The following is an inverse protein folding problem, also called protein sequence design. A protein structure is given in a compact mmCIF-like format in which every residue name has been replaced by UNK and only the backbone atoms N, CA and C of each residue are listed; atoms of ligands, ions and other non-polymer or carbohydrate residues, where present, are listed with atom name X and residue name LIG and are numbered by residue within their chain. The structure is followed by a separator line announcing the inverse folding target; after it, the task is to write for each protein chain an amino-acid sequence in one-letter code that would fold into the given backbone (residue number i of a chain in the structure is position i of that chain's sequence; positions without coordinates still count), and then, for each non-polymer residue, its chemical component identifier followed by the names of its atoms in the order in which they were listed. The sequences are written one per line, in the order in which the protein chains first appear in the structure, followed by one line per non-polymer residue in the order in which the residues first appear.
data_IF_318969571168
#
_entry.id   IF_318969571168
#
_cell.length_a   1.000
_cell.length_b   1.000
_cell.length_c   1.000
_cell.angle_alpha   90.00
_cell.angle_beta   90.00
_cell.angle_gamma   90.00
#
_symmetry.space_group_name_H-M   'P 1'
#
loop_
_entity.id
_entity.type
_entity.pdbx_description
1 polymer ?
#
# COMPACT_ATOMS: atom_id res chain seq x y z
N UNK A 1 -33.57 -5.71 -49.09
CA UNK A 1 -32.55 -4.85 -48.30
C UNK A 1 -32.84 -4.71 -47.28
N UNK A 2 -33.88 -5.04 -46.44
CA UNK A 2 -33.76 -4.77 -45.30
C UNK A 2 -33.06 -5.68 -44.24
N UNK A 3 -32.30 -7.37 -44.33
CA UNK A 3 -31.51 -7.84 -44.08
C UNK A 3 -29.90 -7.57 -44.28
N UNK A 4 -29.63 -6.97 -45.02
CA UNK A 4 -28.28 -6.57 -45.40
C UNK A 4 -27.90 -5.16 -44.02
N UNK A 5 -28.57 -5.00 -44.03
CA UNK A 5 -28.56 -3.81 -43.06
C UNK A 5 -28.42 -4.08 -41.39
N UNK A 6 -29.03 -5.16 -40.77
CA UNK A 6 -29.25 -5.17 -39.68
C UNK A 6 -27.26 -6.23 -39.74
N UNK A 7 -26.72 -7.14 -40.46
CA UNK A 7 -25.81 -7.94 -40.59
C UNK A 7 -24.18 -6.48 -40.48
N UNK A 8 -24.62 -5.63 -41.17
CA UNK A 8 -23.52 -4.70 -41.07
C UNK A 8 -23.36 -3.96 -39.56
N UNK A 9 -24.78 -3.20 -39.08
CA UNK A 9 -24.85 -3.28 -37.70
C UNK A 9 -24.20 -4.34 -36.59
N UNK A 10 -24.90 -5.77 -36.56
CA UNK A 10 -23.86 -6.24 -36.12
C UNK A 10 -22.71 -6.67 -36.11
N UNK A 11 -21.98 -6.59 -37.00
CA UNK A 11 -20.64 -6.51 -37.70
C UNK A 11 -19.59 -5.65 -36.63
N UNK A 12 -20.68 -4.33 -37.07
CA UNK A 12 -19.45 -3.32 -36.66
C UNK A 12 -19.71 -2.96 -35.00
N UNK A 13 -20.54 -3.67 -34.39
CA UNK A 13 -20.73 -3.47 -33.17
C UNK A 13 -19.68 -4.85 -32.31
N UNK A 14 -19.63 -5.79 -32.97
CA UNK A 14 -18.31 -6.56 -32.52
C UNK A 14 -17.44 -6.22 -32.85
N UNK A 15 -16.94 -5.91 -33.84
CA UNK A 15 -15.49 -4.67 -34.41
C UNK A 15 -15.25 -3.93 -33.29
N UNK A 16 -15.86 -3.25 -33.08
CA UNK A 16 -15.99 -1.95 -31.89
C UNK A 16 -15.81 -2.98 -30.27
N UNK A 17 -16.56 -3.85 -30.44
CA UNK A 17 -16.22 -4.32 -28.84
C UNK A 17 -14.86 -5.49 -28.85
N UNK A 18 -14.67 -5.89 -30.00
CA UNK A 18 -12.89 -6.48 -29.97
C UNK A 18 -11.96 -5.23 -30.22
N UNK A 19 -12.38 -4.22 -30.89
CA UNK A 19 -11.45 -2.86 -30.59
C UNK A 19 -11.09 -2.53 -29.22
N UNK A 20 -12.28 -2.23 -28.08
CA UNK A 20 -12.20 -2.07 -26.91
C UNK A 20 -11.71 -2.63 -25.87
N UNK A 21 -11.77 -4.47 -26.39
CA UNK A 21 -10.99 -5.13 -25.24
C UNK A 21 -9.67 -5.58 -25.82
N UNK A 22 -9.04 -5.15 -27.35
CA UNK A 22 -7.62 -5.44 -27.60
C UNK A 22 -6.99 -3.64 -27.52
N UNK A 23 -7.77 -2.77 -27.59
CA UNK A 23 -7.15 -1.39 -27.30
C UNK A 23 -6.24 -0.94 -26.14
N UNK A 24 -6.40 -1.53 -24.82
CA UNK A 24 -6.22 -1.25 -23.82
C UNK A 24 -4.94 -2.05 -23.46
N UNK A 25 -4.70 -3.52 -23.78
CA UNK A 25 -3.86 -4.44 -23.88
C UNK A 25 -2.24 -4.14 -25.01
N UNK A 26 -2.99 -3.69 -26.20
CA UNK A 26 -2.22 -2.53 -26.85
C UNK A 26 -1.46 -1.41 -26.17
N UNK A 27 -2.39 -0.80 -26.08
CA UNK A 27 -1.67 0.40 -24.77
C UNK A 27 -0.54 -0.26 -23.50
N UNK A 28 -1.40 -0.64 -22.89
CA UNK A 28 -0.49 -1.18 -22.32
C UNK A 28 0.77 -2.02 -22.61
N UNK A 29 0.74 -2.76 -23.46
CA UNK A 29 1.88 -2.81 -23.68
C UNK A 29 2.98 -1.78 -24.23
N UNK A 30 2.60 -1.21 -25.31
CA UNK A 30 3.47 0.15 -25.09
C UNK A 30 4.04 1.04 -24.53
N UNK A 31 3.06 1.29 -23.31
CA UNK A 31 3.69 2.00 -21.99
C UNK A 31 4.29 1.16 -21.46
N UNK A 32 4.00 -0.29 -21.38
CA UNK A 32 5.19 -0.81 -20.37
C UNK A 32 6.45 -0.85 -20.94
N UNK A 33 7.10 -0.36 -21.83
CA UNK A 33 8.24 -0.68 -22.52
C UNK A 33 8.65 0.78 -22.04
N UNK A 34 8.51 2.02 -21.83
CA UNK A 34 8.68 2.84 -21.41
C UNK A 34 9.23 2.80 -19.48
N UNK A 35 9.12 1.86 -19.00
CA UNK A 35 8.80 1.93 -17.58
C UNK A 35 10.52 1.14 -17.40
N UNK A 36 11.46 1.57 -16.53
CA UNK A 36 12.15 1.75 -16.33
C UNK A 36 13.15 1.78 -17.31
N UNK A 37 12.93 3.50 -17.35
CA UNK A 37 13.82 4.25 -17.80
C UNK A 37 15.10 5.19 -17.16
N UNK A 38 16.61 4.61 -17.16
CA UNK A 38 17.89 5.31 -16.85
C UNK A 38 17.75 6.84 -16.54
N UNK A 39 17.12 7.21 -17.28
CA UNK A 39 17.15 8.83 -17.08
C UNK A 39 16.41 9.58 -16.12
N UNK A 40 15.48 8.43 -15.12
CA UNK A 40 15.02 8.90 -14.32
C UNK A 40 15.60 8.73 -12.91
N UNK A 41 16.81 8.10 -12.82
CA UNK A 41 17.43 7.62 -11.63
C UNK A 41 18.30 8.50 -11.43
N UNK A 42 18.21 8.87 -10.19
CA UNK A 42 19.12 9.96 -9.34
C UNK A 42 19.93 9.74 -8.20
N UNK A 43 20.27 8.77 -7.83
CA UNK A 43 21.27 7.63 -6.95
C UNK A 43 20.65 6.12 -6.86
N UNK A 44 21.25 6.06 -5.66
CA UNK A 44 20.95 4.83 -5.01
C UNK A 44 21.41 4.78 -3.57
N UNK A 45 20.08 4.01 -2.84
CA UNK A 45 20.52 4.15 -1.07
C UNK A 45 20.07 2.69 -0.55
N UNK A 46 21.35 2.09 0.40
CA UNK A 46 21.46 0.95 1.30
C UNK A 46 20.16 0.81 2.02
N UNK A 47 19.58 0.34 1.98
CA UNK A 47 18.32 0.10 2.53
C UNK A 47 18.11 -1.55 3.24
N UNK A 48 17.71 -1.30 4.47
CA UNK A 48 17.55 -2.66 5.25
C UNK A 48 16.05 -2.49 5.45
N UNK A 49 15.14 -3.52 5.46
CA UNK A 49 13.91 -4.22 5.83
C UNK A 49 13.93 -4.82 6.93
N UNK A 50 13.11 -4.61 8.08
CA UNK A 50 13.71 -5.61 9.15
C UNK A 50 12.12 -6.39 9.32
N UNK A 51 12.37 -7.53 9.61
CA UNK A 51 11.05 -8.60 10.56
C UNK A 51 11.56 -9.04 11.68
N UNK A 52 11.03 -8.78 12.79
CA UNK A 52 11.34 -8.60 13.93
C UNK A 52 10.86 -10.41 15.05
N UNK A 53 9.44 -10.14 13.76
CA UNK A 53 8.45 -11.32 14.38
C UNK A 53 7.61 -10.74 15.50
N UNK A 54 6.51 -11.49 15.33
CA UNK A 54 5.45 -11.67 16.88
C UNK A 54 5.91 -12.32 17.54
N UNK A 55 5.56 -12.59 18.77
CA UNK A 55 5.83 -14.19 19.42
C UNK A 55 3.69 -14.81 19.43
N UNK A 56 4.30 -16.10 18.93
CA UNK A 56 2.90 -16.89 18.42
C UNK A 56 1.99 -16.67 19.48
N UNK A 57 0.97 -16.16 19.04
CA UNK A 57 -0.32 -16.21 19.96
C UNK A 57 -1.13 -17.08 21.01
N UNK A 58 -0.59 -16.84 21.98
CA UNK A 58 -0.82 -17.88 22.95
C UNK A 58 -0.90 -17.58 24.59
N UNK A 59 -1.48 -17.25 24.96
CA UNK A 59 -1.48 -16.97 26.53
C UNK A 59 -1.43 -16.11 27.80
N UNK A 60 -0.41 -14.80 26.96
CA UNK A 60 -0.36 -13.91 28.10
C UNK A 60 0.35 -12.74 27.49
N UNK A 61 -0.90 -12.63 26.89
CA UNK A 61 -1.10 -10.39 26.08
C UNK A 61 -0.43 -9.74 27.87
N UNK A 62 -0.45 -9.48 28.83
CA UNK A 62 0.08 -8.57 29.38
C UNK A 62 2.24 -9.01 29.51
N UNK A 63 2.04 -10.25 29.39
CA UNK A 63 3.96 -10.22 29.35
C UNK A 63 4.29 -10.46 27.77
N UNK A 64 3.55 -10.06 26.93
CA UNK A 64 3.61 -10.16 25.69
C UNK A 64 4.12 -8.73 24.93
N UNK A 65 3.18 -7.65 25.87
CA UNK A 65 3.53 -6.28 25.52
C UNK A 65 5.59 -6.22 25.78
N UNK A 66 6.05 -5.52 24.92
CA UNK A 66 7.14 -4.91 24.57
C UNK A 66 7.85 -6.23 23.44
N UNK A 67 7.33 -7.29 23.24
CA UNK A 67 8.10 -8.34 22.74
C UNK A 67 8.34 -8.23 21.60
N UNK A 68 7.27 -7.39 21.20
CA UNK A 68 7.71 -6.97 19.39
C UNK A 68 8.35 -5.87 19.19
N UNK A 69 8.43 -4.63 19.90
CA UNK A 69 9.65 -3.87 19.86
C UNK A 69 10.96 -4.56 20.12
N UNK A 70 11.41 -5.38 21.06
CA UNK A 70 12.05 -5.80 21.72
C UNK A 70 12.65 -6.72 20.27
N UNK A 71 11.95 -7.74 19.60
CA UNK A 71 12.68 -8.52 18.12
C UNK A 71 13.21 -7.47 17.54
N UNK A 72 12.25 -6.63 17.02
CA UNK A 72 13.17 -5.51 16.34
C UNK A 72 13.53 -4.48 16.81
N UNK A 73 14.46 -4.34 17.97
CA UNK A 73 15.48 -4.03 18.53
C UNK A 73 16.63 -4.44 18.18
N UNK A 74 16.73 -6.54 18.68
CA UNK A 74 17.35 -7.18 18.37
C UNK A 74 17.64 -7.46 17.04
N UNK A 75 16.81 -7.65 16.36
CA UNK A 75 17.06 -7.94 14.79
C UNK A 75 18.12 -6.70 14.10
N UNK A 76 17.84 -5.23 14.69
CA UNK A 76 18.53 -4.29 14.11
C UNK A 76 19.86 -4.29 14.57
N UNK A 77 20.47 -4.91 16.10
CA UNK A 77 21.49 -4.53 16.78
C UNK A 77 22.02 -5.74 15.75
N UNK A 78 21.59 -7.35 15.37
CA UNK A 78 22.03 -8.21 15.20
C UNK A 78 22.90 -7.64 13.60
N UNK A 79 22.07 -6.84 12.90
CA UNK A 79 21.95 -6.16 11.30
C UNK A 79 23.96 -5.29 11.42
N UNK A 80 23.27 -4.46 12.92
CA UNK A 80 24.89 -3.45 13.12
C UNK A 80 25.82 -4.47 13.38
N UNK A 81 26.16 -5.32 13.78
CA UNK A 81 27.44 -6.17 14.52
C UNK A 81 27.64 -6.70 12.52
N UNK A 82 27.02 -7.07 11.70
CA UNK A 82 27.64 -7.47 10.36
C UNK A 82 27.38 -6.82 9.23
N UNK A 83 27.06 -5.72 9.38
CA UNK A 83 26.63 -4.84 8.06
C UNK A 83 27.13 -3.50 8.65
N UNK A 84 27.75 -2.20 7.62
CA UNK A 84 28.22 -1.10 7.81
C UNK A 84 27.50 -0.45 6.90
N UNK A 85 27.60 1.06 6.68
CA UNK A 85 27.16 1.73 5.69
C UNK A 85 25.42 1.84 5.01
N UNK A 86 24.46 1.14 6.31
CA UNK A 86 23.40 1.37 5.72
C UNK A 86 22.84 2.49 6.08
N UNK A 87 22.39 3.29 4.53
CA UNK A 87 21.62 4.72 4.72
C UNK A 87 20.39 4.66 5.54
N UNK A 88 19.89 3.39 5.46
CA UNK A 88 18.31 3.97 6.08
C UNK A 88 17.41 2.53 6.08
N UNK A 89 16.65 2.40 7.36
CA UNK A 89 16.33 1.52 8.13
C UNK A 89 14.59 1.17 8.12
N UNK A 90 13.80 0.48 7.53
CA UNK A 90 12.46 0.31 7.54
C UNK A 90 12.37 -0.88 8.73
N UNK A 91 11.59 -0.56 9.77
CA UNK A 91 10.17 -1.45 10.83
C UNK A 91 9.07 -1.25 10.24
N UNK A 92 8.60 -2.48 10.47
CA UNK A 92 6.86 -2.69 10.05
C UNK A 92 5.97 -1.53 10.91
N UNK A 93 4.85 -1.91 9.96
CA UNK A 93 3.47 -1.18 11.02
C UNK A 93 3.40 -1.56 12.54
N UNK A 94 3.33 -1.13 13.54
CA UNK A 94 3.01 -1.85 15.06
C UNK A 94 4.60 -2.39 15.45
N UNK A 95 5.90 -1.97 14.74
CA UNK A 95 6.81 -2.50 15.09
C UNK A 95 7.12 -2.01 17.09
N UNK A 96 6.51 -1.34 17.43
CA UNK A 96 6.35 -0.83 18.85
C UNK A 96 5.38 -0.94 19.24
N UNK A 97 5.16 -2.11 20.09
CA UNK A 97 3.59 -2.01 20.56
C UNK A 97 3.61 -1.18 21.77
N UNK A 98 4.15 -0.33 22.30
CA UNK A 98 4.35 0.54 23.10
C UNK A 98 4.38 1.91 22.40
N UNK A 99 3.63 2.75 22.84
CA UNK A 99 4.51 4.10 22.27
C UNK A 99 5.44 4.95 22.93
N UNK A 100 6.19 5.01 22.04
CA UNK A 100 7.72 5.53 22.64
C UNK A 100 7.56 7.01 23.39
N UNK A 101 6.78 7.75 23.04
CA UNK A 101 6.59 9.14 23.34
C UNK A 101 5.65 9.24 24.90
N UNK A 102 5.55 8.16 25.51
CA UNK A 102 4.56 8.15 26.48
C UNK A 102 6.02 6.91 27.81
N UNK A 103 6.37 6.33 27.12
CA UNK A 103 7.44 5.10 28.01
C UNK A 103 8.90 5.66 27.46
N UNK A 104 9.08 5.98 28.80
CA UNK A 104 11.17 6.16 28.38
C UNK A 104 12.01 5.18 28.04
N UNK A 105 11.56 3.80 28.67
CA UNK A 105 12.31 2.76 28.25
C UNK A 105 12.18 2.06 26.90
N UNK A 106 10.93 2.13 25.81
CA UNK A 106 10.36 2.35 24.81
C UNK A 106 11.17 2.84 24.16
N UNK A 107 11.35 4.38 24.14
CA UNK A 107 12.32 5.06 23.45
C UNK A 107 13.14 4.86 23.55
N UNK A 108 13.86 4.58 24.81
CA UNK A 108 15.65 4.21 25.00
C UNK A 108 15.89 3.24 24.10
N UNK A 109 14.89 1.93 24.23
CA UNK A 109 15.11 0.63 23.26
C UNK A 109 15.31 1.20 22.24
N UNK A 110 14.48 1.88 21.44
CA UNK A 110 14.21 2.22 19.89
C UNK A 110 15.75 3.54 19.42
N UNK A 111 15.75 3.73 20.69
CA UNK A 111 17.31 5.37 20.22
C UNK A 111 18.60 4.14 20.25
N UNK A 112 18.56 2.96 21.07
CA UNK A 112 19.66 2.33 21.32
C UNK A 112 19.89 1.51 20.13
N UNK A 113 19.04 1.03 19.82
CA UNK A 113 18.78 0.30 18.27
C UNK A 113 19.22 1.06 16.85
N UNK A 114 19.15 2.57 17.34
CA UNK A 114 18.75 3.62 16.01
C UNK A 114 20.76 3.90 16.21
N UNK A 115 20.99 4.20 17.63
CA UNK A 115 22.13 4.49 17.63
C UNK A 115 23.46 3.73 16.96
N UNK A 116 22.89 2.19 17.20
CA UNK A 116 23.90 0.93 17.29
C UNK A 116 24.02 0.74 15.73
N UNK A 117 22.79 1.28 14.89
CA UNK A 117 22.67 0.80 13.33
C UNK A 117 23.77 1.91 12.70
N UNK A 118 23.28 3.17 13.36
CA UNK A 118 24.30 4.59 12.66
C UNK A 118 23.71 4.97 11.34
N UNK A 119 22.16 4.77 11.44
CA UNK A 119 21.39 5.19 10.25
C UNK A 119 19.91 6.04 10.59
N UNK A 120 18.96 6.55 9.99
CA UNK A 120 17.77 6.46 10.57
C UNK A 120 16.45 5.67 9.97
N UNK A 121 15.98 5.19 11.64
CA UNK A 121 15.11 4.04 11.59
C UNK A 121 13.80 4.79 11.40
N UNK A 122 12.88 4.46 10.63
CA UNK A 122 11.28 4.68 10.38
C UNK A 122 10.54 3.47 11.06
N UNK A 123 10.01 3.83 12.33
CA UNK A 123 9.48 2.79 13.65
C UNK A 123 7.85 3.01 13.14
N UNK A 124 6.89 1.61 13.28
CA UNK A 124 5.42 1.70 12.54
C UNK A 124 5.27 1.47 14.79
N UNK A 125 4.68 2.47 15.21
CA UNK A 125 3.66 2.91 16.37
C UNK A 125 2.35 3.32 16.25
N UNK A 126 1.37 3.09 17.63
CA UNK A 126 0.40 3.86 17.70
C UNK A 126 0.81 4.94 18.50
N UNK A 127 0.44 6.26 18.53
CA UNK A 127 0.44 7.72 18.82
C UNK A 127 -0.79 8.14 19.49
N UNK A 128 -0.96 9.08 19.99
CA UNK A 128 -1.82 10.00 20.83
C UNK A 128 -1.57 11.32 20.63
N UNK A 129 -2.25 12.06 20.07
CA UNK A 129 -2.14 12.89 19.41
C UNK A 129 -3.69 14.21 20.30
N UNK A 130 -3.89 15.44 20.38
CA UNK A 130 -5.20 16.33 20.91
C UNK A 130 -6.31 15.36 20.01
N UNK A 131 -6.30 15.47 18.60
CA UNK A 131 -7.48 14.64 17.82
C UNK A 131 -7.41 13.19 18.27
N UNK A 132 -7.10 12.38 19.21
CA UNK A 132 -6.73 10.86 19.27
C UNK A 132 -5.37 10.18 18.73
N UNK A 133 -6.35 8.83 19.10
CA UNK A 133 -4.77 7.52 18.69
C UNK A 133 -4.42 8.15 16.96
N UNK A 134 -3.65 7.94 16.63
CA UNK A 134 -3.06 7.72 15.47
C UNK A 134 -2.25 6.41 14.96
N UNK A 135 -2.27 5.42 13.74
CA UNK A 135 -1.14 4.78 13.75
C UNK A 135 -0.01 5.13 12.59
N UNK A 136 0.88 5.53 13.26
CA UNK A 136 1.81 6.19 12.96
C UNK A 136 3.05 5.92 12.29
N UNK A 137 4.04 5.94 11.31
CA UNK A 137 5.55 6.06 11.04
C UNK A 137 6.17 6.85 11.25
N UNK A 138 7.08 6.67 12.19
CA UNK A 138 8.07 8.04 12.60
C UNK A 138 9.70 7.47 12.56
N UNK A 139 9.91 9.04 11.92
CA UNK A 139 11.55 8.87 12.21
C UNK A 139 12.33 8.92 13.15
N UNK A 140 13.32 8.43 13.49
CA UNK A 140 14.19 8.42 14.82
C UNK A 140 15.43 8.60 13.53
N UNK A 141 16.53 9.08 13.98
CA UNK A 141 17.62 9.37 13.31
C UNK A 141 18.90 9.24 14.33
N UNK A 142 20.10 9.04 14.57
CA UNK A 142 21.23 9.17 15.19
C UNK A 142 21.61 9.96 15.25
N UNK A 143 21.66 10.74 16.71
CA UNK A 143 22.13 11.49 17.67
C UNK A 143 21.20 13.22 17.62
N UNK A 144 20.12 13.11 16.72
CA UNK A 144 19.17 14.02 16.51
C UNK A 144 17.72 13.60 17.11
N UNK A 145 17.48 12.46 17.34
CA UNK A 145 16.16 11.87 17.99
C UNK A 145 15.08 11.70 16.53
N UNK A 146 13.86 12.28 17.18
CA UNK A 146 12.73 12.56 16.68
C UNK A 146 12.41 13.30 15.28
N UNK A 147 12.36 12.54 14.35
CA UNK A 147 12.75 13.25 13.02
C UNK A 147 11.05 13.27 12.43
N UNK A 148 10.88 13.58 11.03
CA UNK A 148 9.40 13.69 9.98
C UNK A 148 8.33 11.83 10.54
N UNK A 149 7.15 12.42 10.35
CA UNK A 149 6.33 11.32 10.64
C UNK A 149 4.86 11.11 9.17
N UNK A 150 4.70 10.45 9.18
CA UNK A 150 3.36 9.77 8.36
C UNK A 150 2.36 9.27 9.51
N UNK A 151 1.52 9.79 9.49
CA UNK A 151 -0.09 9.32 9.89
C UNK A 151 -0.71 8.52 9.20
N UNK A 152 -1.35 7.08 9.16
CA UNK A 152 -2.18 6.64 8.42
C UNK A 152 -3.21 7.50 8.00
N UNK A 153 -3.48 7.48 6.43
CA UNK A 153 -4.38 8.33 5.87
C UNK A 153 -5.77 7.08 5.43
N UNK A 154 -5.51 6.15 5.02
CA UNK A 154 -6.33 4.78 4.86
C UNK A 154 -6.60 4.09 5.63
N UNK A 155 -7.37 4.61 6.60
CA UNK A 155 -7.84 3.02 7.73
C UNK A 155 -8.45 2.57 7.19
N UNK A 156 -8.12 1.04 7.67
CA UNK A 156 -8.52 -0.05 7.80
C UNK A 156 -10.15 0.12 8.53
N UNK A 157 -11.36 -0.12 7.88
CA UNK A 157 -12.93 -0.41 8.15
C UNK A 157 -12.64 -1.67 8.87
N UNK A 158 -13.85 -1.81 9.95
CA UNK A 158 -13.79 -2.91 11.00
C UNK A 158 -13.33 -2.94 12.03
N UNK A 159 -11.49 -2.61 11.20
CA UNK A 159 -10.05 -3.04 11.87
C UNK A 159 -9.37 -1.76 13.30
N UNK A 160 -9.59 -0.56 12.47
CA UNK A 160 -8.79 0.55 13.00
C UNK A 160 -9.68 1.91 13.22
N UNK A 161 -11.03 1.58 12.25
CA UNK A 161 -12.32 2.37 12.19
C UNK A 161 -13.79 1.47 12.34
N UNK A 162 -14.40 1.92 13.13
CA UNK A 162 -16.02 1.42 12.80
C UNK A 162 -16.92 2.52 11.59
N UNK A 163 -16.88 2.74 10.32
CA UNK A 163 -17.76 3.23 9.62
C UNK A 163 -19.07 3.26 10.37
N UNK A 164 -19.87 4.10 10.44
CA UNK A 164 -21.38 4.84 11.03
C UNK A 164 -21.33 3.40 12.19
N UNK A 165 -20.43 4.04 13.90
CA UNK A 165 -20.15 3.25 14.88
C UNK A 165 -21.60 2.88 15.30
N UNK A 166 -22.79 4.24 15.57
CA UNK A 166 -23.92 4.20 16.37
C UNK A 166 -24.62 3.55 15.71
N UNK A 167 -25.11 3.39 13.99
CA UNK A 167 -25.59 2.54 13.35
C UNK A 167 -25.48 1.00 14.15
N UNK A 168 -24.00 0.94 13.64
CA UNK A 168 -24.15 -0.87 13.94
C UNK A 168 -23.87 -1.12 15.34
N UNK A 169 -23.36 -0.61 16.46
CA UNK A 169 -23.67 -1.05 18.12
C UNK A 169 -25.02 -1.17 18.50
N UNK A 170 -26.01 -0.82 17.45
CA UNK A 170 -27.47 -1.13 18.22
C UNK A 170 -27.33 -2.77 17.29
N UNK A 171 -26.49 -3.39 16.54
CA UNK A 171 -27.12 -4.94 16.14
C UNK A 171 -25.83 -5.61 16.30
N UNK A 172 -24.94 -5.11 17.52
CA UNK A 172 -23.33 -6.09 17.63
C UNK A 172 -22.87 -5.65 18.51
N UNK A 173 -21.94 -5.85 19.59
CA UNK A 173 -21.26 -5.83 20.45
C UNK A 173 -19.61 -5.62 20.16
N UNK A 174 -19.46 -6.34 19.04
CA UNK A 174 -17.84 -6.52 18.18
C UNK A 174 -17.89 -5.05 17.72
N UNK A 175 -18.62 -4.25 17.90
CA UNK A 175 -18.31 -2.88 17.32
C UNK A 175 -17.36 -2.22 18.03
N UNK A 176 -17.54 -2.52 19.51
CA UNK A 176 -16.52 -1.82 20.46
C UNK A 176 -14.91 -2.84 20.36
N UNK A 177 -14.89 -3.61 19.77
CA UNK A 177 -13.27 -4.04 19.12
C UNK A 177 -13.02 -3.19 18.47
N UNK A 178 -13.72 -2.42 17.26
CA UNK A 178 -12.89 -1.75 15.87
C UNK A 178 -12.23 -0.58 16.89
N UNK A 179 -11.09 -0.31 16.34
CA UNK A 179 -10.04 1.17 16.62
C UNK A 179 -10.87 2.20 16.46
N UNK A 180 -10.26 3.49 17.62
CA UNK A 180 -11.16 4.79 16.64
C UNK A 180 -9.71 5.34 16.67
N UNK A 181 -9.08 5.06 15.52
CA UNK A 181 -7.79 5.75 15.03
C UNK A 181 -8.67 6.64 14.67
N UNK A 182 -7.63 7.68 13.93
CA UNK A 182 -8.31 9.02 13.45
C UNK A 182 -6.86 9.05 12.36
N UNK A 183 -7.83 9.06 10.84
CA UNK A 183 -7.20 9.61 9.87
C UNK A 183 -5.93 10.58 9.79
N UNK A 184 -4.78 10.72 9.31
CA UNK A 184 -3.53 11.34 8.59
C UNK A 184 -3.70 12.16 7.57
N UNK A 185 -3.67 13.23 7.32
CA UNK A 185 -3.82 14.46 6.23
C UNK A 185 -1.99 14.71 5.59
N UNK A 186 -0.95 14.41 5.99
CA UNK A 186 0.09 14.14 5.79
C UNK A 186 0.25 14.19 3.95
N UNK A 187 1.52 14.30 3.47
CA UNK A 187 1.99 14.33 2.25
C UNK A 187 2.01 12.74 1.92
N UNK A 188 2.17 11.93 3.19
CA UNK A 188 2.50 10.81 2.22
C UNK A 188 3.86 10.32 2.30
N UNK A 189 5.14 11.57 2.79
CA UNK A 189 6.53 11.66 2.20
C UNK A 189 7.02 11.36 4.06
N UNK A 190 7.91 11.05 3.85
CA UNK A 190 8.93 11.64 5.61
C UNK A 190 10.60 11.50 4.65
N UNK A 191 10.93 12.56 5.52
CA UNK A 191 12.99 12.86 5.01
C UNK A 191 13.54 11.58 5.90
N UNK A 192 14.55 10.78 5.31
CA UNK A 192 15.35 10.05 6.01
C UNK A 192 16.54 10.09 5.00
N UNK A 193 17.67 10.73 5.36
CA UNK A 193 18.93 10.79 5.67
C UNK A 193 19.13 11.31 3.97
N UNK A 194 18.03 12.92 3.88
CA UNK A 194 18.16 13.84 2.99
C UNK A 194 17.27 12.71 1.65
N UNK A 195 16.82 11.96 1.99
CA UNK A 195 16.05 10.69 0.85
C UNK A 195 14.47 10.89 1.35
N UNK A 196 14.23 11.07 0.26
CA UNK A 196 12.13 11.51 0.37
C UNK A 196 11.42 9.96 0.72
N UNK A 197 11.25 9.35 1.22
CA UNK A 197 10.64 8.25 1.35
C UNK A 197 9.15 8.51 1.22
N UNK A 198 8.28 7.51 0.71
CA UNK A 198 6.73 7.54 0.78
C UNK A 198 6.35 6.06 0.95
N UNK A 199 5.46 6.58 1.75
CA UNK A 199 5.14 5.71 3.05
C UNK A 199 3.57 5.48 2.57
N UNK A 200 3.49 4.05 2.61
CA UNK A 200 1.70 3.56 2.63
C UNK A 200 1.78 2.43 3.34
N UNK A 201 1.30 2.71 4.84
CA UNK A 201 1.41 2.06 5.66
C UNK A 201 0.22 0.50 5.69
N UNK A 202 0.70 -0.37 5.33
CA UNK A 202 -0.29 -1.90 5.27
C UNK A 202 -1.65 -1.79 4.55
N UNK A 203 -2.62 -1.52 4.69
CA UNK A 203 -4.26 -1.31 4.00
C UNK A 203 -3.83 -0.41 2.73
N UNK A 204 -2.86 0.75 2.89
CA UNK A 204 -2.83 1.55 2.18
C UNK A 204 -2.27 1.58 0.82
N UNK A 205 -1.60 0.34 0.98
CA UNK A 205 -1.13 -0.46 -0.78
C UNK A 205 -2.10 -0.47 -1.78
N UNK A 206 -3.24 -0.74 -1.07
CA UNK A 206 -4.66 -0.75 -1.73
C UNK A 206 -5.01 0.59 -2.94
N UNK A 207 -4.75 1.35 -2.31
CA UNK A 207 -5.33 2.97 -3.12
C UNK A 207 -4.16 3.65 -4.01
N UNK A 208 -4.29 3.78 -4.88
CA UNK A 208 -3.72 4.12 -5.75
C UNK A 208 -3.40 5.46 -5.36
N UNK A 209 -4.18 6.47 -4.92
CA UNK A 209 -3.42 7.99 -4.25
C UNK A 209 -2.55 7.54 -3.15
N UNK A 210 -2.39 6.96 -2.79
CA UNK A 210 -1.45 6.74 -1.26
C UNK A 210 -0.38 7.06 -1.79
N UNK A 211 0.37 5.97 -2.77
CA UNK A 211 1.76 6.19 -3.51
C UNK A 211 1.46 7.37 -4.66
N UNK A 212 0.73 7.21 -5.17
CA UNK A 212 0.74 8.79 -6.41
C UNK A 212 0.83 10.12 -5.71
N UNK A 213 -0.02 10.36 -4.48
CA UNK A 213 0.55 11.76 -3.91
C UNK A 213 1.85 11.58 -3.34
N UNK A 214 2.27 10.39 -2.80
CA UNK A 214 3.82 10.16 -2.09
C UNK A 214 4.71 10.81 -3.57
N UNK A 215 4.52 10.32 -4.59
CA UNK A 215 5.57 10.29 -5.90
C UNK A 215 4.85 11.93 -6.17
N UNK A 216 4.24 12.56 -6.41
CA UNK A 216 3.70 14.13 -6.42
C UNK A 216 4.54 14.73 -5.35
N UNK A 217 4.60 14.47 -4.67
CA UNK A 217 5.43 15.39 -2.96
C UNK A 217 6.82 14.78 -2.90
N UNK A 218 7.36 14.24 -3.99
CA UNK A 218 9.16 14.21 -4.08
C UNK A 218 9.33 12.89 -3.89
N UNK A 219 8.77 11.48 -3.57
CA UNK A 219 9.12 10.20 -2.90
C UNK A 219 10.65 9.55 -4.05
N UNK A 220 11.37 9.34 -3.71
CA UNK A 220 12.31 8.84 -4.72
C UNK A 220 12.40 7.16 -4.75
N UNK A 221 12.22 6.52 -3.46
CA UNK A 221 11.76 5.23 -3.21
C UNK A 221 10.25 5.09 -2.20
N UNK A 222 9.56 3.86 -2.03
CA UNK A 222 8.47 4.13 -1.49
C UNK A 222 8.58 2.81 -0.45
N UNK A 223 8.42 3.02 0.44
CA UNK A 223 7.84 1.97 1.73
C UNK A 223 6.22 1.10 1.82
N UNK A 224 6.37 0.03 2.08
CA UNK A 224 4.94 -0.63 2.88
C UNK A 224 5.12 -1.37 4.78
N UNK A 225 5.48 -0.60 4.91
CA UNK A 225 5.38 -0.70 6.64
C UNK A 225 3.70 -1.70 6.62
N UNK A 226 3.89 -2.90 6.93
CA UNK A 226 2.56 -3.81 7.32
C UNK A 226 2.66 -4.56 8.64
N UNK A 227 1.59 -4.67 8.75
CA UNK A 227 1.45 -5.77 10.18
C UNK A 227 0.48 -7.03 9.51
N UNK A 228 0.94 -8.39 9.52
CA UNK A 228 0.23 -9.44 8.92
C UNK A 228 -0.10 -10.34 9.82
N UNK A 229 0.38 -9.97 11.34
CA UNK A 229 0.21 -10.35 12.34
C UNK A 229 -0.85 -11.81 12.60
N UNK A 230 -2.26 -10.95 12.48
CA UNK A 230 -3.51 -11.45 11.93
C UNK A 230 -3.83 -12.35 10.57
N UNK A 231 -2.64 -12.01 9.97
CA UNK A 231 -3.24 -13.11 8.58
C UNK A 231 -2.77 -14.81 8.65
N UNK A 232 -2.12 -14.63 9.60
CA UNK A 232 -1.49 -16.10 9.91
C UNK A 232 -0.71 -16.92 8.49
N UNK A 233 -0.92 -17.91 8.01
CA UNK A 233 -0.20 -18.36 7.31
C UNK A 233 -1.38 -17.95 5.84
N UNK A 234 -2.28 -17.59 5.98
CA UNK A 234 -2.75 -17.23 4.62
C UNK A 234 -2.11 -16.44 3.69
N UNK A 235 -2.73 -16.69 2.43
CA UNK A 235 -2.39 -16.07 1.22
C UNK A 235 -2.45 -14.22 0.75
N UNK A 236 -2.79 -13.61 2.21
CA UNK A 236 -2.95 -12.34 2.42
C UNK A 236 -1.89 -11.24 2.19
N UNK A 237 -1.06 -11.94 2.66
CA UNK A 237 0.00 -11.61 2.52
C UNK A 237 1.02 -11.57 1.41
N UNK A 238 0.60 -12.57 0.51
CA UNK A 238 1.25 -12.85 -0.52
C UNK A 238 0.45 -11.83 -1.51
N UNK A 239 -0.49 -11.59 -1.36
CA UNK A 239 -2.07 -10.41 -2.25
C UNK A 239 -1.57 -9.02 -1.96
N UNK A 240 -0.84 -8.81 -0.43
CA UNK A 240 0.01 -7.67 -0.16
C UNK A 240 1.08 -6.95 -0.85
N UNK A 241 1.82 -7.83 -0.85
CA UNK A 241 3.31 -7.93 -1.50
C UNK A 241 3.13 -7.99 -3.29
N UNK A 242 2.12 -8.39 -3.92
CA UNK A 242 1.89 -8.64 -5.33
C UNK A 242 0.74 -6.68 -5.30
N UNK A 243 0.33 -6.21 -4.19
CA UNK A 243 -0.35 -4.84 -4.55
C UNK A 243 0.87 -3.96 -4.79
N UNK A 244 1.82 -4.31 -3.93
CA UNK A 244 3.63 -3.33 -3.19
C UNK A 244 4.32 -3.71 -5.07
N UNK A 245 4.03 -4.45 -5.35
CA UNK A 245 5.06 -5.10 -6.63
C UNK A 245 4.36 -3.99 -8.01
N UNK A 246 2.64 -3.88 -8.02
CA UNK A 246 2.05 -3.07 -8.97
C UNK A 246 2.24 -1.68 -8.20
N UNK A 247 3.05 -1.51 -7.49
CA UNK A 247 2.69 -0.07 -7.13
C UNK A 247 4.32 0.21 -7.65
N UNK A 248 5.22 -0.38 -7.52
CA UNK A 248 6.79 -0.55 -7.99
C UNK A 248 6.62 -0.11 -9.57
N UNK A 249 5.98 -1.16 -10.28
CA UNK A 249 5.93 -0.67 -11.94
C UNK A 249 4.69 0.93 -11.67
N UNK A 250 3.81 0.46 -11.11
CA UNK A 250 2.79 1.86 -11.94
C UNK A 250 3.63 3.29 -11.40
N UNK A 251 4.68 3.43 -10.74
CA UNK A 251 5.10 4.39 -9.85
C UNK A 251 6.91 4.88 -10.65
N UNK A 252 7.07 3.42 -10.94
CA UNK A 252 8.62 3.16 -11.67
C UNK A 252 9.45 3.85 -10.12
N UNK A 253 9.40 2.70 -9.22
CA UNK A 253 9.91 3.04 -8.15
C UNK A 253 9.72 1.90 -6.69
N UNK A 254 11.50 2.01 -6.77
CA UNK A 254 11.52 0.52 -5.49
C UNK A 254 10.85 0.98 -4.52
N UNK A 255 10.14 -0.65 -3.85
CA UNK A 255 9.24 -0.99 -2.75
C UNK A 255 9.79 -1.82 -1.60
N UNK A 256 9.88 -1.00 -0.42
CA UNK A 256 10.47 -1.96 0.43
C UNK A 256 9.37 -2.16 1.15
N UNK A 257 9.10 -3.37 1.33
CA UNK A 257 8.09 -3.89 2.25
C UNK A 257 8.39 -4.43 3.62
N UNK A 258 8.31 -3.95 4.66
CA UNK A 258 8.64 -4.52 5.85
C UNK A 258 7.17 -5.14 6.68
N UNK A 259 7.14 -6.31 6.95
CA UNK A 259 6.19 -6.96 7.65
C UNK A 259 7.10 -6.75 9.10
N UNK A 260 5.41 -7.34 9.94
CA UNK A 260 6.06 -7.86 11.42
C UNK A 260 6.36 -9.47 11.34
N UNK A 261 5.72 -10.10 10.49
CA UNK A 261 5.79 -11.49 10.62
C UNK A 261 5.43 -12.29 9.29
N UNK A 262 4.93 -11.39 8.48
CA UNK A 262 4.42 -11.71 7.03
C UNK A 262 5.74 -12.25 5.99
N UNK A 263 4.99 -11.95 4.92
CA UNK A 263 6.54 -11.59 3.66
C UNK A 263 6.70 -10.33 3.71
N UNK A 264 8.09 -9.69 4.71
CA UNK A 264 8.82 -8.68 3.88
C UNK A 264 9.60 -9.01 2.57
N UNK A 265 9.71 -7.73 1.53
CA UNK A 265 10.51 -8.07 0.49
C UNK A 265 11.07 -7.06 -0.05
N UNK A 266 12.00 -6.79 -1.11
CA UNK A 266 12.32 -5.81 -1.83
C UNK A 266 12.21 -5.92 -3.53
N UNK A 267 11.26 -4.59 -3.45
CA UNK A 267 10.91 -4.85 -4.89
C UNK A 267 11.52 -3.89 -5.39
N UNK A 268 12.16 -4.13 -6.80
CA UNK A 268 12.42 -3.35 -7.83
C UNK A 268 11.28 -2.62 -8.66
N UNK A 269 11.75 -1.63 -9.41
CA UNK A 269 10.87 -0.53 -10.23
C UNK A 269 10.10 -1.52 -11.29
N UNK A 270 10.24 -1.92 -11.62
CA UNK A 270 10.10 -3.53 -12.37
C UNK A 270 9.22 -4.49 -11.66
N UNK A 271 9.09 -4.30 -10.75
CA UNK A 271 8.13 -5.05 -9.84
C UNK A 271 8.74 -6.71 -9.77
N UNK A 272 9.74 -6.27 -10.15
CA UNK A 272 10.82 -8.00 -9.59
C UNK A 272 11.13 -7.67 -8.39
N UNK A 273 10.83 -8.89 -7.52
CA UNK A 273 11.51 -9.17 -5.77
C UNK A 273 13.04 -9.77 -5.90
N UNK A 274 14.20 -8.93 -5.32
CA UNK A 274 15.35 -9.41 -5.49
C UNK A 274 15.42 -10.53 -4.33
N UNK A 275 14.63 -9.85 -2.95
CA UNK A 275 14.91 -10.43 -1.56
C UNK A 275 13.45 -10.55 -1.18
N UNK A 276 13.50 -12.00 -0.24
CA UNK A 276 12.07 -11.42 0.44
C UNK A 276 12.40 -12.78 1.47
N UNK A 277 11.63 -12.55 2.82
CA UNK A 277 11.64 -13.21 3.82
C UNK A 277 10.55 -14.97 3.96
N UNK A 278 10.45 -15.48 4.89
CA UNK A 278 9.75 -16.56 5.20
C UNK A 278 8.94 -16.48 6.23
N UNK A 279 8.10 -16.67 6.00
CA UNK A 279 6.36 -16.09 7.35
C UNK A 279 7.01 -16.49 8.73
N UNK A 280 6.74 -15.89 9.46
CA UNK A 280 6.94 -15.98 10.75
C UNK A 280 8.46 -16.43 11.56
N UNK A 281 9.43 -15.97 10.69
CA UNK A 281 11.05 -15.87 11.06
C UNK A 281 11.43 -14.29 11.21
N UNK A 282 12.79 -13.99 12.00
CA UNK A 282 12.73 -12.70 12.42
C UNK A 282 13.99 -12.77 10.92
N UNK A 283 14.26 -11.84 10.17
CA UNK A 283 14.94 -11.40 9.19
C UNK A 283 15.27 -10.11 8.97
N UNK A 284 16.55 -9.88 8.49
CA UNK A 284 16.94 -8.46 7.43
C UNK A 284 16.78 -8.27 6.27
N UNK A 285 16.27 -7.73 5.72
CA UNK A 285 16.97 -7.68 3.94
C UNK A 285 17.67 -6.61 3.98
N UNK A 286 18.72 -6.74 2.85
CA UNK A 286 19.37 -5.66 2.90
C UNK A 286 19.94 -5.16 1.08
N UNK A 287 19.91 -4.40 0.66
CA UNK A 287 20.35 -4.26 -0.80
C UNK A 287 19.94 -2.83 -1.58
N UNK A 288 21.23 -1.98 -2.12
CA UNK A 288 21.27 -0.77 -2.59
C UNK A 288 20.23 -0.59 -3.58
N UNK A 289 19.08 0.09 -3.68
CA UNK A 289 18.02 0.43 -4.45
C UNK A 289 17.81 2.01 -4.92
N UNK A 290 17.61 1.55 -6.13
CA UNK A 290 17.60 2.50 -7.00
C UNK A 290 16.72 3.60 -6.92
N UNK A 291 17.55 4.97 -6.26
CA UNK A 291 16.32 6.43 -6.26
C UNK A 291 15.91 6.67 -8.10
N UNK A 292 15.01 7.21 -7.72
CA UNK A 292 14.01 7.61 -9.21
C UNK A 292 13.37 8.83 -8.45
N UNK A 293 13.48 9.68 -9.73
CA UNK A 293 12.53 10.97 -10.06
C UNK A 293 11.14 10.84 -11.18
N UNK A 294 10.50 11.98 -11.29
CA UNK A 294 9.66 11.91 -12.55
C UNK A 294 8.16 11.74 -12.00
N UNK A 295 7.11 11.58 -12.54
CA UNK A 295 6.29 11.01 -12.26
C UNK A 295 5.51 10.18 -13.99
N UNK A 296 5.30 9.19 -13.28
CA UNK A 296 4.85 8.19 -15.08
C UNK A 296 3.55 8.72 -15.13
N UNK A 297 3.37 8.14 -16.23
CA UNK A 297 1.94 8.46 -16.98
C UNK A 297 0.18 7.97 -16.06
N UNK A 298 0.63 6.81 -15.27
CA UNK A 298 -0.27 6.50 -14.17
C UNK A 298 -0.33 7.48 -13.32
N UNK A 299 0.52 7.94 -12.46
CA UNK A 299 0.43 9.03 -11.24
C UNK A 299 0.46 10.22 -12.02
N UNK A 300 0.27 10.54 -12.85
CA UNK A 300 0.03 12.38 -13.78
C UNK A 300 -1.30 11.56 -14.12
N UNK A 301 -1.88 10.71 -14.73
CA UNK A 301 -3.33 10.98 -15.41
C UNK A 301 -4.22 9.76 -15.33
N UNK A 302 -3.38 8.90 -14.07
CA UNK A 302 -4.34 7.57 -13.92
C UNK A 302 -5.87 7.88 -13.29
N UNK A 303 -5.83 8.68 -12.33
CA UNK A 303 -7.18 9.26 -12.11
C UNK A 303 -8.56 9.51 -13.21
N UNK A 304 -7.36 10.09 -13.27
CA UNK A 304 -8.69 10.63 -15.33
C UNK A 304 -8.68 10.03 -15.88
N UNK A 305 -8.30 8.86 -16.58
CA UNK A 305 -8.57 7.71 -17.40
C UNK A 305 -9.78 7.13 -16.07
N UNK A 306 -9.53 6.70 -15.45
CA UNK A 306 -10.15 5.82 -14.44
C UNK A 306 -11.60 6.29 -14.23
N UNK A 307 -11.69 7.67 -14.40
CA UNK A 307 -13.36 8.21 -14.50
C UNK A 307 -13.81 8.43 -15.67
N UNK A 308 -12.73 8.87 -17.19
CA UNK A 308 -12.94 8.49 -18.46
C UNK A 308 -13.82 7.33 -18.84
N UNK A 309 -12.75 5.83 -17.97
CA UNK A 309 -13.83 4.98 -18.09
C UNK A 309 -14.92 4.63 -17.77
N UNK A 310 -15.07 5.31 -16.32
CA UNK A 310 -16.77 4.99 -15.59
C UNK A 310 -17.69 5.64 -16.30
N UNK A 311 -17.24 7.28 -17.01
CA UNK A 311 -18.49 7.37 -17.71
C UNK A 311 -18.44 6.84 -18.99
N UNK A 312 -17.58 6.46 -19.43
CA UNK A 312 -18.01 6.01 -21.11
C UNK A 312 -18.79 5.00 -20.42
N UNK A 313 -18.51 3.79 -19.47
CA UNK A 313 -18.92 2.45 -19.13
C UNK A 313 -20.65 2.53 -18.92
N UNK A 314 -21.07 3.67 -18.00
CA UNK A 314 -22.20 4.32 -17.72
C UNK A 314 -23.22 4.87 -19.17
N UNK A 315 -22.12 5.60 -19.98
CA UNK A 315 -22.79 5.85 -20.92
C UNK A 315 -23.62 4.36 -21.72
N UNK A 316 -22.31 4.00 -22.26
CA UNK A 316 -23.06 2.86 -22.56
C UNK A 316 -23.81 1.76 -22.17
N UNK A 317 -24.02 1.60 -20.69
CA UNK A 317 -25.09 1.10 -19.95
C UNK A 317 -26.43 1.61 -19.78
N UNK A 318 -26.07 2.68 -19.67
CA UNK A 318 -27.84 3.81 -20.29
C UNK A 318 -27.93 3.50 -22.14
N UNK A 319 -27.12 3.63 -22.40
CA UNK A 319 -27.74 3.37 -24.16
C UNK A 319 -28.18 1.84 -24.45
N UNK A 320 -27.70 0.90 -23.83
CA UNK A 320 -28.00 -0.29 -23.58
C UNK A 320 -29.68 -0.26 -23.21
N UNK A 321 -29.69 0.18 -22.04
CA UNK A 321 -30.94 -0.17 -21.69
C UNK A 321 -31.91 0.67 -22.19
N UNK A 322 -31.97 2.16 -22.69
CA UNK A 322 -32.61 2.44 -23.63
C UNK A 322 -33.09 1.99 -25.05
N UNK A 323 -31.99 1.24 -25.62
CA UNK A 323 -32.07 0.65 -26.75
C UNK A 323 -33.18 -0.75 -26.35
N UNK A 324 -33.19 -1.24 -25.30
CA UNK A 324 -33.79 -2.43 -24.50
C UNK A 324 -35.39 -2.08 -24.56
N UNK A 325 -35.45 -1.03 -23.90
CA UNK A 325 -36.55 -0.58 -23.63
C UNK A 325 -37.83 -0.44 -24.68
N UNK A 326 -36.89 0.73 -25.66
CA UNK A 326 -37.47 0.61 -27.05
C UNK A 326 -37.89 -0.54 -28.35
N UNK A 327 -37.45 -1.50 -27.87
CA UNK A 327 -37.18 -2.73 -28.52
C UNK A 327 -38.54 -3.62 -27.93
N UNK A 328 -38.89 -3.51 -26.83
CA UNK A 328 -40.33 -3.96 -25.81
C UNK A 328 -41.61 -2.92 -26.64
N UNK A 329 -41.55 -2.96 -27.79
CA UNK A 329 -43.25 -3.24 -28.28
C UNK A 329 -44.42 -4.05 -27.84
N UNK A 330 -45.41 -3.88 -27.04
CA UNK A 330 -46.42 -4.64 -27.19
C UNK A 330 -46.45 -5.32 -28.41
N UNK A 331 -46.17 -7.09 -28.63
CA UNK A 331 -46.66 -7.44 -29.68
C UNK A 331 -48.37 -7.43 -29.56
N UNK A 332 -49.31 -6.72 -30.53
CA UNK A 332 -50.27 -6.53 -30.26
C UNK A 332 -50.83 -7.65 -30.38
N UNK A 333 -51.69 -8.19 -29.04
CA UNK A 333 -52.80 -9.07 -29.32
C UNK A 333 -53.66 -9.14 -30.58
N UNK A 334 -53.42 -9.97 -31.62
CA UNK A 334 -54.20 -10.49 -32.57
C UNK A 334 -55.69 -10.59 -32.04
N UNK A 335 -56.48 -9.89 -32.40
CA UNK A 335 -58.29 -10.05 -32.43
C UNK A 335 -58.47 -11.83 -32.90
N UNK A 336 -58.54 -12.77 -32.36
CA UNK A 336 -59.43 -13.84 -33.53
C UNK A 336 -60.75 -13.34 -33.63
N UNK A 337 -61.05 -12.50 -34.93
CA UNK A 337 -62.35 -13.05 -35.70
C UNK A 337 -62.86 -13.83 -35.85
N UNK A 338 -63.82 -14.31 -35.95
CA UNK A 338 -65.32 -15.46 -36.06
C UNK A 338 -64.57 -16.14 -36.92
#
# INVERSE_FOLDING_TARGET
GVWGGWWRRAGRVKVAAAAALILPLIVGLVAGRGIDSADTKVGETKVAAIQGNVPRSGLDFAGQRRAVLNNHVQETEKLARREDDIDLVIWPENSSDIDPFRDGEAAQAISGAVDAIDAPVLVGTATRDEVGARNTMQVFTPGHGVGDHHHKKYLQPFGETMPMRDFFAHFSDYVDLAGDFKAGDGPGVVSMNSVAVGVATCYEVSFDNAFHESVKNGAKILTTPTNNATFGFSDMTYQQLAMSRLRALETDRAVVVAATSGVSALVHPDGSVSQSTELFEPAALIESLPLKSGETFSVRYGSLMQWLMVIIGTVCALIAVRTNRLGRTPRGVGAKEK
#
